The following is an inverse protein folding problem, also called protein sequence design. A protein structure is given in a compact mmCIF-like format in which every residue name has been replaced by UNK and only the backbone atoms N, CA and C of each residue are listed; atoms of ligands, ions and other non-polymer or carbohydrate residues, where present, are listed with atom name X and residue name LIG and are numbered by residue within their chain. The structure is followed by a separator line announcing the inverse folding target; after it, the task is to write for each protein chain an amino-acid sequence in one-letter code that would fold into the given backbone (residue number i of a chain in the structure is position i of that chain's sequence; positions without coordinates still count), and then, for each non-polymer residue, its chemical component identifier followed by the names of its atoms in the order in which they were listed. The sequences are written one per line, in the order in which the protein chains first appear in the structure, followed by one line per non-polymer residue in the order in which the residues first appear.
data_IF_359079007384
#
_entry.id   IF_359079007384
#
_cell.length_a   1.000
_cell.length_b   1.000
_cell.length_c   1.000
_cell.angle_alpha   90.00
_cell.angle_beta   90.00
_cell.angle_gamma   90.00
#
_symmetry.space_group_name_H-M   'P 1'
#
loop_
_entity.id
_entity.type
_entity.pdbx_description
1 polymer ?
#
# COMPACT_ATOMS: atom_id res chain seq x y z
N UNK A 1 -11.81 8.31 -2.95
CA UNK A 1 -11.47 7.28 -3.56
C UNK A 1 -10.15 6.36 -2.08
N UNK A 2 -10.70 5.30 -1.72
CA UNK A 2 -9.68 4.43 -0.64
C UNK A 2 -8.23 3.64 -1.91
N UNK A 3 -7.43 3.80 -1.12
CA UNK A 3 -6.22 3.03 -1.20
C UNK A 3 -5.49 2.66 -0.03
N UNK A 4 -4.89 1.28 -0.40
CA UNK A 4 -4.08 0.79 0.80
C UNK A 4 -2.75 0.85 0.06
N UNK A 5 -1.52 1.24 0.99
CA UNK A 5 0.34 1.22 0.42
C UNK A 5 0.19 0.25 1.11
N UNK A 6 1.15 -1.00 0.23
CA UNK A 6 1.88 -2.16 1.01
C UNK A 6 2.76 -1.47 1.33
N UNK A 7 3.60 -2.18 2.10
CA UNK A 7 4.71 -1.90 3.32
C UNK A 7 6.36 -1.41 2.68
N UNK A 8 6.36 -1.68 1.52
CA UNK A 8 7.53 -1.40 0.31
C UNK A 8 7.18 0.35 0.28
N UNK A 9 5.93 0.71 -0.11
CA UNK A 9 6.08 1.98 -0.52
C UNK A 9 6.29 3.00 0.79
N UNK A 10 6.31 2.79 1.81
CA UNK A 10 6.18 3.37 3.01
C UNK A 10 7.89 3.48 3.17
N UNK A 11 8.48 2.06 2.94
CA UNK A 11 10.01 2.28 2.93
C UNK A 11 10.53 2.60 1.99
N UNK A 12 10.21 3.19 0.70
CA UNK A 12 10.94 4.06 -0.63
C UNK A 12 11.21 5.04 -0.03
N UNK A 13 11.10 5.66 0.87
CA UNK A 13 11.58 7.22 0.66
C UNK A 13 12.81 7.13 1.14
N UNK A 14 12.90 5.57 2.28
CA UNK A 14 14.16 6.00 2.59
C UNK A 14 15.69 4.87 2.46
N UNK A 15 15.59 4.12 0.98
CA UNK A 15 15.98 3.29 0.54
C UNK A 15 17.04 3.89 -0.59
N UNK A 16 17.82 3.25 -0.83
CA UNK A 16 18.96 4.43 -2.12
C UNK A 16 18.53 5.08 -2.86
N UNK A 17 18.59 6.13 -2.75
CA UNK A 17 17.61 7.13 -3.74
C UNK A 17 19.17 7.47 -5.29
N UNK A 18 20.20 6.55 -4.96
CA UNK A 18 20.72 6.57 -6.23
C UNK A 18 20.15 5.67 -7.45
N UNK A 19 19.34 5.24 -7.30
CA UNK A 19 18.71 4.66 -8.29
C UNK A 19 17.73 4.60 -8.62
N UNK A 20 17.57 5.66 -10.11
CA UNK A 20 16.73 6.18 -10.38
C UNK A 20 15.13 5.48 -10.39
N UNK A 21 14.54 4.22 -10.38
CA UNK A 21 13.34 3.71 -10.13
C UNK A 21 13.08 3.58 -8.85
N UNK A 22 14.09 3.45 -7.32
CA UNK A 22 13.51 3.81 -6.33
C UNK A 22 13.30 5.04 -6.06
N UNK A 23 14.03 6.39 -6.98
CA UNK A 23 13.87 7.53 -7.06
C UNK A 23 12.48 8.18 -6.89
N UNK A 24 12.21 7.88 -8.27
CA UNK A 24 11.29 7.99 -9.03
C UNK A 24 9.96 7.37 -8.14
N UNK A 25 10.09 6.13 -7.60
CA UNK A 25 9.13 5.33 -6.97
C UNK A 25 8.78 6.58 -5.63
N UNK A 26 10.14 6.85 -4.78
CA UNK A 26 10.01 7.47 -3.36
C UNK A 26 9.01 8.82 -3.86
N UNK A 27 9.49 9.53 -4.71
CA UNK A 27 8.73 11.02 -5.28
C UNK A 27 7.29 10.61 -5.18
N UNK A 28 6.97 9.89 -6.20
CA UNK A 28 5.45 9.68 -6.66
C UNK A 28 4.95 9.32 -5.11
N UNK A 29 5.53 8.34 -4.11
CA UNK A 29 4.35 8.03 -2.53
C UNK A 29 5.01 9.19 -1.80
N UNK A 30 5.91 10.05 -1.79
CA UNK A 30 5.69 11.32 -0.86
C UNK A 30 4.40 12.23 -1.70
N UNK A 31 4.29 11.85 -2.97
CA UNK A 31 3.35 13.12 -3.35
C UNK A 31 1.82 12.44 -3.06
N UNK A 32 1.55 11.07 -3.00
CA UNK A 32 0.69 10.57 -2.46
C UNK A 32 0.14 10.51 -1.18
N UNK A 33 1.40 10.40 -0.25
CA UNK A 33 1.10 10.80 0.92
C UNK A 33 0.68 12.11 1.55
N UNK A 34 1.12 13.18 0.08
CA UNK A 34 0.69 14.53 0.97
C UNK A 34 -1.06 14.64 0.29
N UNK A 35 -1.32 13.68 -0.66
CA UNK A 35 -2.60 13.80 -0.83
C UNK A 35 -3.21 13.40 0.36
N UNK A 36 -2.95 12.47 1.15
CA UNK A 36 -3.34 11.54 2.07
C UNK A 36 -3.28 13.06 3.51
N UNK A 37 -2.80 13.30 4.05
CA UNK A 37 -2.95 14.73 4.51
C UNK A 37 -3.48 15.62 4.33
N UNK A 38 -4.03 15.83 3.11
CA UNK A 38 -4.59 16.96 2.04
C UNK A 38 -6.18 16.37 2.75
N UNK A 39 -6.78 15.66 2.67
CA UNK A 39 -7.89 14.28 2.70
C UNK A 39 -8.36 14.35 1.48
N UNK A 40 -7.24 14.18 0.22
CA UNK A 40 -7.98 14.20 -1.16
C UNK A 40 -7.76 12.53 -1.63
N UNK A 41 -6.93 11.96 -0.63
CA UNK A 41 -7.05 10.37 -0.72
C UNK A 41 -7.15 9.92 0.52
N UNK A 42 -8.49 8.69 0.34
CA UNK A 42 -8.38 7.56 1.53
C UNK A 42 -7.47 6.73 2.02
N UNK A 43 -6.71 7.00 3.25
CA UNK A 43 -5.80 5.97 3.55
C UNK A 43 -6.17 4.62 4.12
N UNK A 44 -6.39 3.27 3.72
CA UNK A 44 -6.45 2.15 4.55
C UNK A 44 -5.30 1.40 5.24
N UNK A 45 -5.18 1.59 6.72
CA UNK A 45 -4.14 1.00 7.29
C UNK A 45 -4.90 -0.65 8.22
N UNK A 46 -3.56 -1.55 8.19
CA UNK A 46 -4.10 -2.70 8.95
C UNK A 46 -3.66 -3.29 9.87
N UNK A 47 -4.21 -4.18 10.39
CA UNK A 47 -2.83 -5.24 11.73
C UNK A 47 -1.76 -5.54 10.80
N UNK A 48 -1.65 -5.89 9.57
CA UNK A 48 -0.71 -6.73 8.91
C UNK A 48 -0.10 -5.10 8.60
N UNK A 49 -0.14 -4.34 8.53
CA UNK A 49 0.73 -3.11 8.24
C UNK A 49 1.39 -2.99 9.76
N UNK A 50 1.15 -2.87 10.74
CA UNK A 50 1.69 -2.49 12.32
C UNK A 50 2.67 -4.02 12.45
N UNK A 51 1.95 -5.36 12.26
CA UNK A 51 3.23 -6.64 12.13
C UNK A 51 4.43 -6.24 11.45
N UNK A 52 4.20 -6.20 9.93
CA UNK A 52 5.05 -5.50 8.91
C UNK A 52 6.30 -4.75 9.61
N UNK A 53 5.57 -3.67 10.23
CA UNK A 53 6.69 -2.87 10.70
C UNK A 53 6.92 -3.01 12.02
N UNK A 54 6.36 -3.77 12.93
CA UNK A 54 7.22 -4.05 14.36
C UNK A 54 8.46 -4.83 13.67
N UNK A 55 8.52 -5.62 12.97
CA UNK A 55 9.51 -6.12 12.60
C UNK A 55 10.75 -5.38 11.42
N UNK A 56 9.99 -3.84 11.13
CA UNK A 56 11.66 -3.26 10.58
C UNK A 56 12.57 -3.07 11.59
N UNK A 57 13.68 -3.44 10.99
CA UNK A 57 15.34 -3.36 11.40
C UNK A 57 15.60 -2.35 11.47
N UNK A 58 14.98 -0.98 10.78
CA UNK A 58 15.92 0.24 11.41
C UNK A 58 14.65 0.97 11.74
N UNK A 59 14.98 1.62 13.42
CA UNK A 59 14.38 2.15 14.07
C UNK A 59 13.63 3.16 13.36
N UNK A 60 14.58 4.20 12.85
CA UNK A 60 13.94 5.46 12.98
C UNK A 60 13.35 5.40 11.45
N UNK A 61 12.97 4.76 10.24
CA UNK A 61 11.80 4.28 9.70
C UNK A 61 10.36 3.93 10.52
N UNK A 62 10.73 2.87 11.16
CA UNK A 62 9.41 2.11 11.81
C UNK A 62 9.12 3.17 12.54
N UNK A 63 9.55 4.03 13.25
CA UNK A 63 8.85 5.49 14.32
C UNK A 63 8.32 6.17 13.13
N UNK A 64 9.08 6.67 11.62
CA UNK A 64 8.35 7.49 10.89
C UNK A 64 6.81 6.84 9.59
N UNK A 65 7.05 5.49 9.84
CA UNK A 65 6.18 4.98 8.94
C UNK A 65 5.16 4.63 9.74
N UNK A 66 5.32 4.18 11.34
CA UNK A 66 4.03 4.59 12.50
C UNK A 66 3.09 5.37 12.16
N UNK A 67 3.71 6.95 12.20
CA UNK A 67 3.01 7.72 11.89
C UNK A 67 1.92 8.42 11.19
N UNK A 68 2.38 7.44 9.98
CA UNK A 68 1.12 7.16 9.06
C UNK A 68 -0.45 6.67 9.26
N UNK A 69 -0.57 5.75 10.46
CA UNK A 69 -1.53 5.23 10.89
C UNK A 69 -2.61 6.41 11.14
N UNK A 70 -2.41 7.05 12.03
CA UNK A 70 -3.24 8.46 12.63
C UNK A 70 -3.64 8.98 11.64
N UNK A 71 -3.61 9.07 9.82
CA UNK A 71 -3.98 9.30 8.66
C UNK A 71 -4.95 8.71 8.25
N UNK A 72 -4.90 7.30 8.44
CA UNK A 72 -6.11 6.33 7.94
C UNK A 72 -7.28 7.09 7.80
N UNK A 73 -8.04 6.70 7.57
CA UNK A 73 -9.41 6.77 7.20
C UNK A 73 -9.83 5.53 8.22
N UNK A 74 -9.64 4.28 7.46
CA UNK A 74 -10.00 3.19 8.14
C UNK A 74 -8.82 2.31 8.69
N UNK A 75 -8.70 1.63 9.80
CA UNK A 75 -7.63 0.70 10.26
C UNK A 75 -8.33 -0.71 10.30
N UNK A 76 -7.96 -1.53 9.69
CA UNK A 76 -8.22 -2.80 9.17
C UNK A 76 -8.26 -3.82 10.54
N UNK A 77 -8.69 -4.66 11.29
CA UNK A 77 -8.06 -5.60 12.65
C UNK A 77 -8.65 -7.07 11.92
N UNK A 78 -7.97 -7.61 12.43
CA UNK A 78 -8.19 -9.17 12.07
C UNK A 78 -9.20 -9.64 12.40
N UNK A 79 -9.44 -10.60 11.00
CA UNK A 79 -11.31 -11.29 11.15
C UNK A 79 -11.44 -11.85 10.61
N UNK A 80 -12.39 -12.70 10.28
CA UNK A 80 -12.53 -14.43 9.80
C UNK A 80 -12.66 -14.42 8.16
N UNK A 81 -13.35 -13.41 7.99
CA UNK A 81 -13.81 -13.02 6.39
C UNK A 81 -12.40 -12.23 5.51
N UNK A 82 -11.72 -11.87 6.42
CA UNK A 82 -10.23 -11.33 6.01
C UNK A 82 -9.40 -12.88 5.66
N UNK A 83 -9.32 -13.24 6.68
CA UNK A 83 -8.52 -14.74 6.24
C UNK A 83 -8.58 -15.45 5.55
N UNK A 84 -9.87 -15.67 5.27
CA UNK A 84 -10.67 -16.47 4.64
C UNK A 84 -10.12 -16.00 2.86
N UNK A 85 -10.47 -14.38 2.89
CA UNK A 85 -10.19 -14.07 1.51
C UNK A 85 -8.90 -14.20 0.80
N UNK A 86 -7.99 -13.81 2.10
CA UNK A 86 -6.50 -14.43 2.16
C UNK A 86 -6.05 -15.76 1.51
N UNK A 87 -7.17 -16.57 2.13
CA UNK A 87 -6.56 -18.07 1.78
C UNK A 87 -6.99 -18.71 0.15
N UNK A 88 -8.45 -17.32 -0.07
CA UNK A 88 -8.37 -17.60 -1.70
C UNK A 88 -7.86 -16.94 -2.66
N UNK A 89 -6.65 -16.34 -2.22
CA UNK A 89 -5.84 -15.60 -3.10
C UNK A 89 -4.58 -16.78 -3.07
N UNK A 90 -4.19 -17.67 -2.07
CA UNK A 90 -3.08 -18.58 -2.56
C UNK A 90 -3.03 -18.80 -3.72
N UNK A 91 -4.32 -19.63 -4.54
CA UNK A 91 -4.59 -19.76 -5.77
C UNK A 91 -3.56 -19.23 -6.76
N UNK A 92 -3.34 -17.88 -6.87
CA UNK A 92 -2.74 -17.15 -7.31
C UNK A 92 -1.46 -16.95 -7.15
N UNK A 93 -1.01 -17.59 -6.25
CA UNK A 93 0.35 -18.01 -6.09
C UNK A 93 1.24 -16.54 -5.05
N UNK A 94 0.46 -16.03 -4.49
CA UNK A 94 0.42 -14.51 -3.96
C UNK A 94 0.65 -15.20 -2.11
N UNK A 95 2.26 -14.65 -1.79
CA UNK A 95 2.89 -15.13 -0.58
C UNK A 95 1.76 -14.76 0.19
N UNK A 96 1.42 -15.57 1.45
CA UNK A 96 0.64 -15.51 3.01
C UNK A 96 0.55 -14.23 3.72
N UNK A 97 1.39 -13.55 3.85
CA UNK A 97 1.48 -11.82 3.92
C UNK A 97 1.17 -11.29 3.11
N UNK A 98 1.67 -11.08 1.71
CA UNK A 98 1.05 -10.08 0.75
C UNK A 98 -0.48 -9.97 0.70
N UNK A 99 -0.95 -11.48 0.60
CA UNK A 99 -2.44 -12.21 0.06
C UNK A 99 -2.83 -11.29 1.60
N UNK A 100 -2.68 -11.43 2.58
CA UNK A 100 -3.32 -10.98 3.87
C UNK A 100 -3.20 -9.39 3.40
N UNK A 101 -2.42 -8.45 3.44
CA UNK A 101 -2.68 -7.04 2.78
C UNK A 101 -3.60 -7.10 1.85
N UNK A 102 -4.07 -7.43 0.69
CA UNK A 102 -4.31 -7.38 -0.38
C UNK A 102 -6.19 -7.67 -0.05
N UNK A 103 -5.97 -8.74 0.97
CA UNK A 103 -7.63 -9.18 1.52
C UNK A 103 -7.87 -8.25 2.31
N UNK A 104 -6.96 -7.26 3.24
CA UNK A 104 -7.22 -6.33 3.93
C UNK A 104 -7.64 -4.83 3.15
N UNK A 105 -7.43 -4.93 1.99
CA UNK A 105 -7.80 -3.52 1.49
C UNK A 105 -8.58 -4.20 0.18
N UNK A 106 -9.16 -5.39 0.07
CA UNK A 106 -10.10 -6.13 -0.67
C UNK A 106 -11.44 -5.52 0.40
N UNK A 107 -11.26 -5.78 1.84
CA UNK A 107 -12.71 -5.62 2.71
C UNK A 107 -12.81 -4.21 2.64
N UNK A 108 -11.80 -3.78 3.34
CA UNK A 108 -12.04 -2.15 3.06
C UNK A 108 -12.40 -1.94 1.58
N UNK A 109 -13.03 -2.35 1.14
CA UNK A 109 -13.15 -1.71 -0.43
C UNK A 109 -12.24 -0.71 -1.30
N UNK A 110 -11.34 -1.12 -1.56
CA UNK A 110 -10.44 0.19 -1.57
C UNK A 110 -9.62 0.00 -3.18
N UNK A 111 -10.63 1.37 -4.13
CA UNK A 111 -10.27 0.97 -5.09
C UNK A 111 -8.47 0.23 -5.46
N UNK A 112 -7.84 0.78 -5.78
CA UNK A 112 -6.31 0.95 -5.48
C UNK A 112 -5.27 0.03 -4.46
N UNK A 113 -4.45 -1.01 -4.64
CA UNK A 113 -3.43 -1.65 -3.64
C UNK A 113 -2.16 -1.06 -4.83
N UNK A 114 -1.33 0.01 -3.66
CA UNK A 114 -0.14 0.47 -4.60
C UNK A 114 1.14 -0.46 -3.90
N UNK A 115 2.03 -0.94 -4.78
CA UNK A 115 3.12 -1.50 -4.32
C UNK A 115 4.17 -1.36 -5.59
N UNK A 116 5.66 -1.46 -5.00
CA UNK A 116 6.53 -1.45 -5.51
C UNK A 116 7.32 -3.07 -6.24
N UNK A 117 6.47 -4.14 -5.56
CA UNK A 117 6.62 -5.73 -5.83
C UNK A 117 6.77 -5.64 -7.37
N UNK A 118 7.63 -6.24 -8.16
CA UNK A 118 7.40 -6.89 -9.20
C UNK A 118 6.48 -7.76 -9.07
N UNK A 119 6.35 -8.74 -8.14
CA UNK A 119 5.55 -10.18 -8.75
C UNK A 119 4.35 -9.78 -8.14
N UNK A 120 3.87 -8.96 -7.16
CA UNK A 120 2.37 -8.33 -7.03
C UNK A 120 2.34 -7.57 -8.21
N UNK A 121 2.91 -6.84 -8.86
CA UNK A 121 2.75 -6.22 -10.15
C UNK A 121 2.31 -6.81 -11.11
N UNK A 122 2.74 -8.08 -11.28
CA UNK A 122 1.79 -9.05 -12.11
C UNK A 122 0.54 -9.61 -11.96
N UNK A 123 0.23 -9.80 -10.49
CA UNK A 123 -0.92 -10.40 -10.68
C UNK A 123 -2.45 -9.59 -10.71
N UNK A 124 -3.18 -10.00 -11.00
CA UNK A 124 -4.55 -9.81 -11.38
C UNK A 124 -5.80 -10.25 -10.02
N UNK A 125 -6.17 -9.67 -9.59
CA UNK A 125 -6.77 -9.88 -8.49
C UNK A 125 -8.45 -9.12 -8.29
N UNK A 126 -9.52 -9.90 -8.69
CA UNK A 126 -10.52 -9.70 -8.95
C UNK A 126 -11.31 -8.64 -7.78
N UNK A 127 -11.71 -6.95 -8.07
CA UNK A 127 -12.85 -6.11 -7.05
C UNK A 127 -10.84 -5.14 -7.21
N UNK A 128 -10.15 -5.28 -7.34
CA UNK A 128 -8.79 -3.88 -7.04
C UNK A 128 -7.94 -4.29 -8.14
N UNK A 129 -7.03 -2.55 -8.33
CA UNK A 129 -6.46 -2.80 -8.76
C UNK A 129 -5.05 -2.36 -8.41
N UNK A 130 -4.06 -3.41 -8.52
CA UNK A 130 -2.63 -3.46 -8.24
C UNK A 130 -1.81 -2.74 -9.18
N UNK A 131 -1.21 -1.77 -8.50
CA UNK A 131 -0.49 -0.96 -9.43
C UNK A 131 0.93 0.18 -8.52
N UNK A 132 1.86 0.71 -9.08
CA UNK A 132 2.66 0.96 -8.85
C UNK A 132 2.12 2.60 -8.46
N UNK A 133 3.16 3.20 -7.63
CA UNK A 133 2.99 4.73 -7.06
C UNK A 133 3.11 5.52 -8.11
N UNK A 134 4.33 5.40 -9.34
CA UNK A 134 4.02 6.30 -10.20
C UNK A 134 3.34 6.12 -11.28
N UNK A 135 2.54 5.08 -12.19
CA UNK A 135 1.57 4.92 -12.53
C UNK A 135 0.05 5.14 -12.08
N UNK A 136 -0.26 5.28 -10.80
CA UNK A 136 -1.14 5.34 -9.93
C UNK A 136 -1.26 6.98 -10.11
N UNK A 137 -0.18 7.64 -9.86
CA UNK A 137 0.19 9.40 -9.81
C UNK A 137 -0.48 10.10 -11.95
N UNK A 138 -0.22 8.63 -12.94
CA UNK A 138 -0.63 9.02 -14.38
C UNK A 138 -2.50 9.28 -14.06
N UNK A 139 -2.96 8.32 -13.20
CA UNK A 139 -4.44 8.45 -13.63
C UNK A 139 -4.69 9.55 -12.47
N UNK A 140 -4.47 9.69 -11.68
CA UNK A 140 -4.68 11.07 -10.28
C UNK A 140 -4.39 12.04 -11.12
N UNK A 141 -3.60 12.49 -12.05
CA UNK A 141 -2.98 13.55 -12.52
C UNK A 141 -4.41 13.30 -13.87
N UNK A 142 -4.94 12.70 -14.47
CA UNK A 142 -5.93 12.65 -15.36
C UNK A 142 -7.44 13.27 -14.44
N UNK A 143 -7.29 12.30 -13.20
CA UNK A 143 -8.74 12.72 -12.59
C UNK A 143 -8.45 13.97 -12.07
N UNK A 144 -7.70 14.48 -12.16
CA UNK A 144 -7.61 15.80 -11.20
C UNK A 144 -7.74 17.29 -12.46
N UNK A 145 -7.80 16.76 -14.26
CA UNK A 145 -7.85 17.39 -14.99
C UNK A 145 -6.77 18.18 -15.32
N UNK A 146 -6.07 17.62 -15.33
CA UNK A 146 -4.37 18.17 -15.73
C UNK A 146 -4.03 17.31 -17.43
#
# INVERSE_FOLDING_TARGET
MKIYLDNCCYNRPFDNQSDIIVKLESEAVSFIQERIKLGKLDLVWSYIMDYENFFNPFEDRQISIEKWRQYAKEDMNANAEIVKQAENLKSLNIKKKDALHIACALYAKCQYFLTTDLKLLNKKVDGISIINPVDFLKIQGVQDGN
#
